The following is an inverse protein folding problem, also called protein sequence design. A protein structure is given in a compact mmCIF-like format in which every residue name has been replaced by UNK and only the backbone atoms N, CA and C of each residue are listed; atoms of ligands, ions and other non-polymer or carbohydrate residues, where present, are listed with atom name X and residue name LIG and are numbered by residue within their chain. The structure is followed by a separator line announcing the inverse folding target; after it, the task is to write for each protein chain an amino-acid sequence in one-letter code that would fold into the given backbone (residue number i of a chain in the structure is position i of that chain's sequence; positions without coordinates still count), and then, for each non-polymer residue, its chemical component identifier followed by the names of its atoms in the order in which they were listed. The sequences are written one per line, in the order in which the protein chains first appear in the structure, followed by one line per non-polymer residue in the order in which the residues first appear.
data_IF_236743581508
#
_entry.id   IF_236743581508
#
_cell.length_a   1.000
_cell.length_b   1.000
_cell.length_c   1.000
_cell.angle_alpha   90.00
_cell.angle_beta   90.00
_cell.angle_gamma   90.00
#
_symmetry.space_group_name_H-M   'P 1'
#
loop_
_entity.id
_entity.type
_entity.pdbx_description
1 polymer ?
#
# COMPACT_ATOMS: atom_id res chain seq x y z
N UNK A 1 -69.09 -31.25 -66.54
CA UNK A 1 -68.11 -32.05 -66.31
C UNK A 1 -67.18 -30.97 -65.85
N UNK A 2 -66.68 -30.44 -64.36
CA UNK A 2 -65.85 -30.32 -63.12
C UNK A 2 -65.05 -29.02 -64.34
N UNK A 3 -64.22 -27.75 -64.04
CA UNK A 3 -63.73 -27.24 -62.61
C UNK A 3 -64.31 -25.44 -61.88
N UNK A 4 -64.14 -25.81 -60.73
CA UNK A 4 -64.20 -24.67 -60.11
C UNK A 4 -62.58 -24.71 -59.68
N UNK A 5 -62.07 -23.40 -59.82
CA UNK A 5 -60.72 -23.30 -59.26
C UNK A 5 -61.07 -22.27 -58.22
N UNK A 6 -60.53 -22.31 -56.85
CA UNK A 6 -60.12 -21.60 -55.83
C UNK A 6 -58.89 -21.34 -55.39
N UNK A 7 -59.15 -19.49 -55.43
CA UNK A 7 -57.99 -18.47 -54.72
C UNK A 7 -57.82 -19.23 -53.86
N UNK A 8 -56.60 -19.41 -53.69
CA UNK A 8 -55.65 -19.21 -51.94
C UNK A 8 -55.13 -18.13 -51.92
N UNK A 9 -55.50 -17.56 -51.11
CA UNK A 9 -54.42 -15.97 -50.71
C UNK A 9 -53.87 -16.81 -49.59
N UNK A 10 -52.39 -16.63 -49.52
CA UNK A 10 -51.33 -16.87 -49.04
C UNK A 10 -50.88 -15.51 -48.23
N UNK A 11 -51.18 -15.16 -47.21
CA UNK A 11 -51.02 -14.18 -46.07
C UNK A 11 -49.60 -14.55 -45.64
N UNK A 12 -48.23 -14.23 -46.54
CA UNK A 12 -47.14 -14.22 -45.33
C UNK A 12 -47.08 -13.27 -44.32
N UNK A 13 -47.74 -14.03 -43.22
CA UNK A 13 -47.08 -13.11 -41.82
C UNK A 13 -45.38 -12.75 -41.51
N UNK A 14 -45.42 -11.78 -41.43
CA UNK A 14 -43.51 -11.20 -41.61
C UNK A 14 -43.34 -11.23 -39.92
N UNK A 15 -43.11 -12.28 -39.48
CA UNK A 15 -42.93 -12.18 -37.89
C UNK A 15 -40.93 -11.53 -37.90
N UNK A 16 -41.09 -10.58 -37.82
CA UNK A 16 -39.71 -9.72 -37.15
C UNK A 16 -39.51 -10.14 -35.81
N UNK A 17 -38.78 -10.72 -35.73
CA UNK A 17 -37.90 -11.35 -34.41
C UNK A 17 -37.50 -10.05 -33.79
N UNK A 18 -37.67 -9.33 -32.83
CA UNK A 18 -36.86 -7.98 -32.23
C UNK A 18 -36.06 -8.90 -31.04
N UNK A 19 -34.47 -9.39 -31.81
CA UNK A 19 -33.76 -9.95 -30.95
C UNK A 19 -33.64 -9.01 -30.06
N UNK A 20 -33.97 -9.04 -28.59
CA UNK A 20 -33.64 -8.28 -27.70
C UNK A 20 -31.86 -8.45 -27.02
N UNK A 21 -30.87 -8.08 -27.81
CA UNK A 21 -30.02 -8.55 -26.96
C UNK A 21 -29.72 -8.20 -25.35
N UNK A 22 -30.47 -9.22 -24.29
CA UNK A 22 -29.81 -8.73 -22.96
C UNK A 22 -28.45 -8.34 -22.53
N UNK A 23 -28.21 -7.17 -22.38
CA UNK A 23 -26.76 -7.07 -21.70
C UNK A 23 -26.95 -7.52 -20.20
N UNK A 24 -25.87 -8.22 -20.35
CA UNK A 24 -26.06 -9.13 -18.96
C UNK A 24 -24.82 -8.11 -18.10
N UNK A 25 -25.61 -7.42 -17.60
CA UNK A 25 -24.82 -6.72 -16.16
C UNK A 25 -23.97 -7.41 -15.88
N UNK A 26 -22.30 -7.91 -16.03
CA UNK A 26 -21.70 -8.47 -15.03
C UNK A 26 -22.08 -7.34 -13.94
N UNK A 27 -21.71 -8.75 -12.85
CA UNK A 27 -21.52 -8.28 -11.46
C UNK A 27 -20.30 -7.71 -11.58
N UNK A 28 -20.61 -5.96 -10.59
CA UNK A 28 -19.52 -4.95 -10.15
C UNK A 28 -18.69 -6.09 -9.25
N UNK A 29 -17.22 -6.20 -10.15
CA UNK A 29 -16.15 -6.88 -8.92
C UNK A 29 -16.03 -6.22 -8.19
N UNK A 30 -16.10 -7.03 -6.95
CA UNK A 30 -15.98 -6.62 -5.30
C UNK A 30 -14.46 -5.81 -5.24
N UNK A 31 -14.38 -4.86 -4.60
CA UNK A 31 -13.70 -4.62 -4.39
C UNK A 31 -12.10 -4.77 -4.05
N UNK A 32 -10.88 -4.75 -4.43
CA UNK A 32 -10.00 -5.65 -3.51
C UNK A 32 -9.59 -5.32 -1.97
N UNK A 33 -9.18 -5.77 -1.34
CA UNK A 33 -8.91 -5.59 0.43
C UNK A 33 -7.87 -4.50 0.51
N UNK A 34 -8.12 -3.25 0.71
CA UNK A 34 -7.12 -2.32 0.67
C UNK A 34 -6.57 -2.17 1.54
N UNK A 35 -5.49 -2.17 1.66
CA UNK A 35 -4.55 -1.88 2.76
C UNK A 35 -4.12 -0.31 2.96
N UNK A 36 -3.64 0.31 4.02
CA UNK A 36 -3.17 1.55 4.32
C UNK A 36 -1.94 2.06 3.34
N UNK A 37 -1.61 2.79 2.56
CA UNK A 37 -0.40 3.06 1.48
C UNK A 37 0.81 3.48 2.34
N UNK A 38 0.96 2.83 3.78
CA UNK A 38 2.50 2.94 4.37
C UNK A 38 2.59 2.05 4.81
N UNK A 39 4.00 1.52 5.43
CA UNK A 39 4.46 0.38 5.90
C UNK A 39 3.35 0.03 7.46
N UNK A 40 3.86 -1.39 7.64
CA UNK A 40 3.40 -1.99 8.78
C UNK A 40 3.84 -1.48 10.12
N UNK A 41 2.58 -1.11 10.83
CA UNK A 41 2.85 -0.64 12.36
C UNK A 41 3.01 1.35 12.55
N UNK A 42 3.25 1.78 11.46
CA UNK A 42 2.90 2.89 11.26
C UNK A 42 2.02 3.65 11.30
N UNK A 43 1.82 4.72 12.46
CA UNK A 43 0.72 5.41 12.59
C UNK A 43 0.60 6.56 11.91
N UNK A 44 -0.55 7.06 10.98
CA UNK A 44 -0.80 8.77 10.67
C UNK A 44 -1.79 8.94 10.88
N UNK A 45 -1.75 10.49 10.71
CA UNK A 45 -2.97 11.18 10.68
C UNK A 45 -3.45 11.51 9.12
N UNK A 46 -4.77 11.71 9.14
CA UNK A 46 -5.64 11.72 7.99
C UNK A 46 -6.46 13.16 7.68
N UNK A 47 -6.08 13.95 6.86
CA UNK A 47 -7.64 15.16 6.64
C UNK A 47 -7.98 14.72 5.40
N UNK A 48 -9.04 15.56 5.42
CA UNK A 48 -9.91 15.79 4.18
C UNK A 48 -10.25 17.31 3.24
N UNK A 49 -9.66 17.71 2.96
CA UNK A 49 -9.77 19.27 2.35
C UNK A 49 -10.78 19.56 1.63
N UNK A 50 -11.59 20.63 1.20
CA UNK A 50 -12.69 20.74 0.27
C UNK A 50 -12.39 21.25 -1.16
N UNK A 51 -11.12 21.47 -1.04
CA UNK A 51 -10.50 21.41 -2.62
C UNK A 51 -10.10 20.18 -2.77
N UNK A 52 -10.09 18.75 -2.22
CA UNK A 52 -10.20 17.58 -2.79
C UNK A 52 -11.25 17.50 -3.84
N UNK A 53 -10.59 16.75 -4.92
CA UNK A 53 -11.61 16.02 -5.52
C UNK A 53 -11.22 14.50 -5.35
N UNK A 54 -12.80 13.89 -5.68
CA UNK A 54 -12.37 12.09 -5.54
C UNK A 54 -12.33 11.96 -4.12
N UNK A 55 -12.68 12.20 -3.46
CA UNK A 55 -12.91 11.96 -1.76
C UNK A 55 -11.82 11.23 -1.31
N UNK A 56 -10.50 11.97 -2.22
CA UNK A 56 -9.35 11.80 -1.82
C UNK A 56 -9.01 11.88 0.20
N UNK A 57 -7.88 11.86 0.35
CA UNK A 57 -7.30 11.64 1.89
C UNK A 57 -5.91 12.17 1.76
N UNK A 58 -5.93 12.92 2.32
CA UNK A 58 -4.19 13.21 2.87
C UNK A 58 -3.48 12.78 3.88
N UNK A 59 -2.64 11.58 4.04
CA UNK A 59 -2.05 11.06 5.05
C UNK A 59 -0.81 12.30 5.37
N UNK A 60 -0.30 12.12 6.99
CA UNK A 60 0.73 12.61 7.49
C UNK A 60 0.83 11.43 8.88
N UNK A 61 2.83 11.28 8.79
CA UNK A 61 3.10 10.58 10.02
C UNK A 61 2.72 11.09 11.08
N UNK A 62 1.87 10.06 12.51
CA UNK A 62 1.65 10.89 13.31
C UNK A 62 2.65 9.75 14.39
N UNK A 63 3.26 9.34 14.23
CA UNK A 63 4.02 8.34 15.48
C UNK A 63 5.12 8.60 16.03
N UNK A 64 5.33 10.10 15.99
CA UNK A 64 6.66 10.64 15.95
C UNK A 64 7.82 10.43 15.06
N UNK A 65 7.55 9.78 13.97
CA UNK A 65 8.73 9.39 12.97
C UNK A 65 8.04 11.05 11.63
N UNK A 66 9.34 11.04 11.22
CA UNK A 66 8.99 12.06 9.63
C UNK A 66 8.57 11.81 8.88
N UNK A 67 7.55 12.65 8.24
CA UNK A 67 6.64 12.04 6.76
C UNK A 67 7.59 12.13 5.86
N UNK A 68 8.59 12.45 5.49
CA UNK A 68 9.28 12.83 3.98
C UNK A 68 10.40 11.47 4.32
N UNK A 69 10.16 11.08 2.80
CA UNK A 69 10.84 10.11 2.73
C UNK A 69 10.71 8.72 2.77
N UNK A 70 9.44 8.65 4.19
CA UNK A 70 8.80 7.37 4.48
C UNK A 70 8.28 6.49 2.94
N UNK A 71 8.79 5.43 3.14
CA UNK A 71 7.81 4.39 2.15
C UNK A 71 6.82 4.13 1.95
N UNK A 72 6.44 4.81 0.53
CA UNK A 72 4.60 4.19 0.26
C UNK A 72 4.58 2.85 -0.12
N UNK A 73 3.47 2.45 0.08
CA UNK A 73 3.39 1.27 0.12
C UNK A 73 1.80 0.93 -0.80
N UNK A 74 1.93 -0.34 -2.06
CA UNK A 74 1.06 -0.69 -3.02
C UNK A 74 -0.24 -1.63 -1.74
N UNK A 75 -1.70 -0.88 -2.17
CA UNK A 75 -2.53 -1.28 -0.89
C UNK A 75 -3.26 -2.29 -1.33
N UNK A 76 -3.11 -2.74 -2.68
CA UNK A 76 -3.27 -3.52 -3.20
C UNK A 76 -2.68 -4.27 -4.52
N UNK A 77 -2.64 -5.83 -5.22
CA UNK A 77 -1.80 -6.05 -6.09
C UNK A 77 -2.25 -5.12 -7.01
N UNK A 78 -1.59 -5.32 -8.08
CA UNK A 78 -1.92 -4.59 -9.75
C UNK A 78 -0.78 -4.25 -10.22
N UNK A 79 -1.03 -3.46 -11.38
CA UNK A 79 -0.20 -2.93 -12.89
C UNK A 79 0.48 -1.61 -12.02
N UNK A 80 1.48 -1.24 -11.70
CA UNK A 80 1.52 -0.02 -11.01
C UNK A 80 2.25 0.98 -12.35
N UNK A 81 1.90 2.00 -12.63
CA UNK A 81 2.61 3.02 -14.03
C UNK A 81 2.74 4.50 -13.29
N UNK A 82 4.01 4.95 -13.43
CA UNK A 82 4.20 6.23 -13.41
C UNK A 82 4.09 7.41 -13.81
N UNK A 83 3.80 8.45 -12.99
CA UNK A 83 3.13 9.56 -13.69
C UNK A 83 3.81 11.12 -13.51
N UNK A 84 3.69 12.38 -14.40
CA UNK A 84 4.26 13.59 -13.71
C UNK A 84 3.01 14.92 -13.73
N UNK A 85 2.93 15.88 -13.16
CA UNK A 85 1.80 16.92 -13.55
C UNK A 85 2.91 17.60 -12.31
N UNK A 86 3.54 19.10 -13.48
CA UNK A 86 3.63 20.21 -12.95
C UNK A 86 3.00 20.91 -12.24
N UNK A 87 2.78 21.24 -10.97
CA UNK A 87 1.93 22.34 -10.32
C UNK A 87 0.33 21.59 -10.05
N UNK A 88 0.45 20.07 -9.93
CA UNK A 88 -0.81 19.53 -9.54
C UNK A 88 -0.28 18.48 -8.73
N UNK A 89 -0.32 16.91 -9.23
CA UNK A 89 -0.02 15.43 -8.07
C UNK A 89 1.29 15.63 -8.03
N UNK A 90 1.98 16.05 -8.87
CA UNK A 90 3.84 15.94 -9.30
C UNK A 90 4.34 14.49 -9.30
N UNK A 91 5.10 14.22 -8.77
CA UNK A 91 5.46 12.63 -8.72
C UNK A 91 4.16 11.60 -8.70
N UNK A 92 3.91 10.88 -9.24
CA UNK A 92 3.04 9.79 -8.48
C UNK A 92 2.88 8.66 -9.12
N UNK A 93 1.68 7.82 -8.94
CA UNK A 93 1.70 6.32 -9.01
C UNK A 93 0.12 6.09 -9.07
N UNK A 94 -0.30 5.50 -10.47
CA UNK A 94 -1.40 4.82 -10.38
C UNK A 94 -1.18 3.15 -10.22
N UNK A 95 -1.98 2.52 -9.32
CA UNK A 95 -2.15 1.03 -9.64
C UNK A 95 -3.43 0.98 -10.47
N UNK A 96 -3.24 -0.01 -11.21
CA UNK A 96 -4.57 -0.88 -11.40
C UNK A 96 -4.62 -2.14 -11.01
N UNK A 97 -5.77 -2.71 -10.40
CA UNK A 97 -5.98 -3.95 -9.44
C UNK A 97 -6.98 -4.71 -10.26
N UNK A 98 -7.55 -4.17 -11.37
CA UNK A 98 -8.61 -5.41 -11.96
C UNK A 98 -9.37 -4.67 -11.76
N UNK A 99 -10.62 -4.93 -12.75
CA UNK A 99 -12.32 -5.31 -12.16
C UNK A 99 -12.87 -3.51 -12.01
N UNK A 100 -12.08 -2.40 -12.29
CA UNK A 100 -12.27 -1.72 -12.83
C UNK A 100 -11.58 -0.33 -11.58
N UNK A 101 -11.01 -1.24 -10.98
CA UNK A 101 -10.53 -0.59 -9.52
C UNK A 101 -8.90 0.22 -10.16
N UNK A 102 -8.99 1.29 -9.26
CA UNK A 102 -7.36 1.91 -9.33
C UNK A 102 -7.42 2.85 -7.65
N UNK A 103 -6.23 2.63 -7.87
CA UNK A 103 -5.83 3.70 -6.93
C UNK A 103 -4.34 4.56 -6.77
N UNK A 104 -4.44 5.76 -6.22
CA UNK A 104 -3.00 7.00 -6.84
C UNK A 104 -2.77 7.20 -5.56
N UNK A 105 -1.51 7.44 -5.87
CA UNK A 105 -0.39 8.08 -5.23
C UNK A 105 0.65 8.92 -5.14
N UNK A 106 0.10 10.37 -4.86
CA UNK A 106 0.59 11.36 -5.35
C UNK A 106 1.49 11.87 -4.40
N UNK A 107 2.18 13.45 -4.90
CA UNK A 107 3.15 14.14 -4.46
C UNK A 107 4.49 13.62 -3.96
N UNK A 108 4.91 12.15 -4.24
CA UNK A 108 6.05 10.87 -4.07
C UNK A 108 7.37 11.87 -4.23
N UNK A 109 8.79 11.74 -3.33
CA UNK A 109 9.84 11.88 -3.69
C UNK A 109 10.20 11.65 -4.86
N UNK A 110 10.48 10.34 -4.51
CA UNK A 110 11.06 9.05 -5.66
C UNK A 110 9.75 8.13 -6.37
N UNK A 111 10.18 7.41 -7.03
CA UNK A 111 9.78 5.91 -7.33
C UNK A 111 10.48 4.65 -7.37
N UNK A 112 10.18 3.98 -6.58
CA UNK A 112 10.86 2.76 -5.79
C UNK A 112 10.79 1.01 -7.72
N UNK A 113 9.57 1.27 -8.29
CA UNK A 113 9.33 0.32 -9.14
C UNK A 113 9.43 1.23 -10.54
N UNK A 114 9.34 0.31 -11.61
CA UNK A 114 9.40 0.43 -13.07
C UNK A 114 7.83 1.11 -13.28
N UNK A 115 7.89 1.32 -14.36
CA UNK A 115 6.78 1.94 -15.13
C UNK A 115 5.82 0.67 -15.87
N UNK A 116 5.02 0.32 -15.25
CA UNK A 116 4.12 -0.90 -16.14
C UNK A 116 4.75 -1.86 -15.00
N UNK A 117 5.32 -2.09 -14.06
CA UNK A 117 5.75 -3.46 -13.13
C UNK A 117 4.24 -3.59 -12.80
N UNK A 118 4.41 -4.60 -12.26
CA UNK A 118 3.87 -5.67 -11.49
C UNK A 118 4.32 -5.87 -9.93
N UNK A 119 2.70 -5.57 -9.43
CA UNK A 119 3.43 -5.28 -7.90
C UNK A 119 2.45 -6.08 -7.26
N UNK A 120 3.22 -6.64 -5.85
CA UNK A 120 2.08 -7.16 -4.70
C UNK A 120 1.60 -6.46 -3.76
N UNK A 121 0.57 -6.17 -2.92
CA UNK A 121 0.14 -5.61 -1.79
C UNK A 121 1.17 -5.83 -1.03
N UNK A 122 1.48 -4.82 -0.02
CA UNK A 122 2.55 -4.27 0.73
C UNK A 122 3.88 -3.72 0.20
N UNK A 123 4.33 -4.33 -1.31
CA UNK A 123 5.43 -3.48 -2.10
C UNK A 123 5.52 -2.24 -1.78
N UNK A 124 6.68 -2.04 -1.71
CA UNK A 124 6.80 -0.49 -1.78
C UNK A 124 6.98 -0.14 -3.58
N UNK A 125 6.74 1.38 -3.87
CA UNK A 125 6.58 1.71 -5.04
C UNK A 125 7.21 3.22 -4.88
N UNK A 126 7.34 3.44 -4.24
CA UNK A 126 7.98 4.64 -3.77
C UNK A 126 8.13 5.28 -2.32
N UNK A 127 8.39 6.65 -2.34
CA UNK A 127 8.66 7.40 -0.98
C UNK A 127 8.08 8.54 -0.94
N UNK A 128 7.32 9.11 -0.30
CA UNK A 128 6.46 10.26 0.27
C UNK A 128 7.39 11.59 0.25
N UNK A 129 6.77 12.58 -0.58
CA UNK A 129 8.10 13.70 -0.83
C UNK A 129 6.72 14.99 -0.83
N UNK A 130 6.81 16.22 -1.35
CA UNK A 130 6.11 17.38 -1.33
C UNK A 130 6.10 17.51 -2.95
N UNK A 131 6.19 17.01 -3.87
CA UNK A 131 6.20 17.63 -5.41
C UNK A 131 5.12 17.82 -5.95
N UNK A 132 5.00 18.61 -6.98
CA UNK A 132 3.64 19.03 -7.33
C UNK A 132 3.42 20.77 -7.18
N UNK A 133 1.62 20.70 -6.06
CA UNK A 133 1.61 21.64 -5.62
C UNK A 133 1.57 20.79 -4.23
N UNK A 134 2.14 21.11 -2.71
CA UNK A 134 2.21 20.73 -2.00
C UNK A 134 2.57 22.01 -0.63
N UNK A 135 2.35 21.81 0.19
CA UNK A 135 3.02 22.71 1.21
C UNK A 135 3.68 22.03 2.16
N UNK A 136 3.99 20.59 1.73
CA UNK A 136 4.73 19.94 3.01
C UNK A 136 4.70 18.90 2.35
N UNK A 137 5.52 17.70 3.05
CA UNK A 137 5.52 15.74 2.97
C UNK A 137 4.06 15.43 3.48
N UNK A 138 3.36 15.28 2.46
CA UNK A 138 2.44 13.98 2.84
C UNK A 138 1.98 12.55 1.83
N UNK A 139 1.22 11.97 1.79
CA UNK A 139 0.35 11.10 0.72
C UNK A 139 -1.14 11.78 0.33
N UNK A 140 -1.12 12.27 -0.75
CA UNK A 140 -2.57 12.36 -1.33
C UNK A 140 -2.94 10.71 -2.04
N UNK A 141 -4.14 10.49 -1.20
CA UNK A 141 -4.32 9.06 -2.13
C UNK A 141 -5.89 8.59 -2.28
N UNK A 142 -6.26 8.10 -3.21
CA UNK A 142 -7.67 8.15 -3.47
C UNK A 142 -8.05 6.71 -4.51
N UNK A 143 -9.03 6.11 -3.97
CA UNK A 143 -9.36 4.79 -4.36
C UNK A 143 -10.66 5.18 -5.87
N UNK A 144 -10.48 4.44 -6.84
CA UNK A 144 -11.40 5.36 -7.47
C UNK A 144 -11.53 3.63 -8.29
N UNK A 145 -13.26 3.58 -8.76
CA UNK A 145 -13.97 2.90 -9.40
C UNK A 145 -14.42 2.85 -10.71
N UNK A 146 -14.33 2.93 -11.98
CA UNK A 146 -14.44 2.90 -13.11
C UNK A 146 -14.02 4.25 -13.04
N UNK A 147 -12.86 4.98 -12.56
CA UNK A 147 -12.93 6.28 -13.18
C UNK A 147 -13.54 7.51 -11.98
N UNK A 148 -14.27 6.88 -10.76
CA UNK A 148 -14.93 7.62 -10.27
C UNK A 148 -14.82 7.85 -8.63
N UNK A 149 -14.60 8.59 -8.08
CA UNK A 149 -14.03 8.71 -6.76
C UNK A 149 -14.66 7.85 -5.79
N UNK A 150 -14.40 6.79 -5.00
CA UNK A 150 -15.07 6.23 -3.98
C UNK A 150 -14.32 6.81 -2.52
N UNK A 151 -15.54 6.42 -1.85
CA UNK A 151 -15.14 6.86 -0.56
C UNK A 151 -14.31 5.68 0.12
N UNK A 152 -12.98 6.15 0.98
CA UNK A 152 -12.08 5.40 1.65
C UNK A 152 -12.15 4.30 2.40
N UNK A 153 -11.89 3.46 1.62
CA UNK A 153 -12.14 1.69 2.84
C UNK A 153 -10.81 1.16 2.97
N UNK A 154 -10.22 1.35 4.28
CA UNK A 154 -9.15 0.35 4.62
C UNK A 154 -9.66 -0.81 5.55
N UNK A 155 -9.00 -2.10 5.22
CA UNK A 155 -9.61 -3.16 6.02
C UNK A 155 -10.59 -3.45 5.97
N UNK A 156 -11.57 -3.16 4.69
CA UNK A 156 -12.92 -3.24 4.70
C UNK A 156 -13.42 -2.23 5.66
N UNK A 157 -12.80 -1.64 6.47
CA UNK A 157 -13.52 -0.11 7.37
C UNK A 157 -13.66 0.78 6.38
N UNK A 158 -14.92 1.46 6.75
CA UNK A 158 -14.63 3.07 5.81
C UNK A 158 -13.93 4.14 6.77
N UNK A 159 -13.29 5.07 6.49
CA UNK A 159 -12.34 6.42 6.64
C UNK A 159 -13.22 7.21 6.85
N UNK A 160 -14.70 7.05 6.24
CA UNK A 160 -15.55 8.20 6.74
C UNK A 160 -16.51 8.66 7.64
N UNK A 161 -16.82 9.60 8.20
CA UNK A 161 -16.27 10.75 7.54
C UNK A 161 -15.11 11.45 8.08
N UNK A 162 -15.10 12.50 6.83
CA UNK A 162 -13.96 12.60 7.06
C UNK A 162 -13.13 13.43 7.81
N UNK A 163 -11.95 13.76 8.65
CA UNK A 163 -12.03 15.33 9.29
C UNK A 163 -11.49 16.42 8.34
N UNK A 164 -11.59 16.98 8.76
CA UNK A 164 -11.60 18.69 8.20
C UNK A 164 -9.83 19.11 8.70
N UNK A 165 -9.09 18.50 9.57
CA UNK A 165 -7.96 18.62 10.03
C UNK A 165 -7.20 17.24 10.37
N UNK A 166 -5.76 17.32 10.38
CA UNK A 166 -4.29 16.15 10.94
C UNK A 166 -5.35 16.35 12.42
N UNK A 167 -4.89 15.84 12.88
CA UNK A 167 -4.44 15.12 13.96
C UNK A 167 -6.34 14.58 14.75
N UNK A 168 -7.26 14.61 14.07
CA UNK A 168 -8.43 14.32 14.46
C UNK A 168 -8.73 12.84 14.54
N UNK A 169 -8.12 12.18 13.88
CA UNK A 169 -8.40 10.60 13.29
C UNK A 169 -7.01 9.89 12.67
N UNK A 170 -7.07 9.30 13.12
CA UNK A 170 -5.47 8.20 13.08
C UNK A 170 -5.82 6.71 12.19
N UNK A 171 -5.05 6.42 11.65
CA UNK A 171 -4.65 4.65 11.01
C UNK A 171 -3.35 4.33 11.44
N UNK A 172 -3.42 3.37 11.67
CA UNK A 172 -2.31 2.50 12.07
C UNK A 172 -2.44 1.40 10.97
N UNK A 173 -1.22 1.38 9.98
CA UNK A 173 -1.09 0.45 8.72
C UNK A 173 -1.05 -1.29 9.16
N UNK A 174 -1.58 -1.94 8.73
CA UNK A 174 -1.26 -3.78 8.78
C UNK A 174 -1.02 -3.75 7.38
N UNK A 175 -0.32 -2.78 6.33
CA UNK A 175 0.14 -3.20 5.07
C UNK A 175 1.64 -4.03 5.22
N UNK A 176 1.67 -4.52 4.11
CA UNK A 176 3.20 -5.43 4.59
C UNK A 176 3.49 -5.90 5.78
N UNK A 177 2.58 -5.95 6.86
CA UNK A 177 2.57 -6.68 8.00
C UNK A 177 2.54 -8.50 8.00
N UNK A 178 2.58 -9.43 6.84
CA UNK A 178 2.90 -10.55 6.03
C UNK A 178 4.46 -10.66 5.72
N UNK A 179 4.86 -11.88 6.44
CA UNK A 179 6.24 -12.31 5.84
C UNK A 179 7.34 -11.88 7.61
N UNK A 180 8.31 -12.64 7.30
CA UNK A 180 9.50 -12.24 8.36
C UNK A 180 9.53 -13.35 9.44
N UNK A 181 10.72 -14.09 9.60
CA UNK A 181 10.76 -14.93 11.02
C UNK A 181 10.40 -14.06 12.19
N UNK A 182 9.26 -14.53 13.37
CA UNK A 182 9.68 -13.87 14.33
C UNK A 182 10.32 -14.46 15.46
N UNK A 183 10.46 -13.58 16.26
CA UNK A 183 12.19 -13.39 17.03
C UNK A 183 11.73 -12.76 18.43
N UNK A 184 11.59 -13.35 19.46
CA UNK A 184 11.17 -12.14 20.35
C UNK A 184 12.90 -11.63 20.64
N UNK A 185 13.04 -10.11 21.15
CA UNK A 185 14.18 -9.40 21.07
C UNK A 185 14.49 -9.90 23.08
N UNK A 186 15.79 -9.19 23.98
CA UNK A 186 15.69 -9.69 25.45
C UNK A 186 15.64 -8.67 26.04
N UNK A 187 16.17 -7.38 25.63
CA UNK A 187 16.88 -6.12 25.95
C UNK A 187 15.81 -4.88 25.52
N UNK A 188 15.77 -3.87 26.40
CA UNK A 188 14.98 -2.34 26.14
C UNK A 188 15.82 -1.72 25.89
N UNK A 189 15.03 -0.15 25.00
CA UNK A 189 16.26 0.75 24.43
C UNK A 189 16.66 0.47 23.04
N UNK A 190 16.26 -1.32 22.28
CA UNK A 190 16.97 -1.34 21.34
C UNK A 190 16.70 -0.70 20.00
N UNK A 191 18.02 0.47 20.05
CA UNK A 191 17.74 1.14 18.21
C UNK A 191 17.81 0.18 17.08
N UNK A 192 16.43 0.70 16.37
CA UNK A 192 16.32 0.41 15.05
C UNK A 192 17.09 1.41 14.47
N UNK A 193 18.10 1.01 13.35
CA UNK A 193 18.29 2.22 11.90
C UNK A 193 17.64 1.89 10.92
N UNK A 194 17.98 2.75 9.83
CA UNK A 194 18.00 2.86 8.47
C UNK A 194 18.75 1.96 7.91
N UNK A 195 19.92 1.53 8.46
CA UNK A 195 20.97 0.53 7.99
C UNK A 195 21.87 -0.15 8.87
N UNK A 196 22.65 -1.39 8.53
CA UNK A 196 23.17 -2.03 8.95
C UNK A 196 24.39 -1.30 9.89
N UNK A 197 24.68 -0.18 10.18
CA UNK A 197 25.48 0.34 10.76
C UNK A 197 25.30 1.13 11.83
N UNK A 198 25.88 1.51 12.93
CA UNK A 198 26.49 1.96 14.19
C UNK A 198 26.23 3.58 13.77
N UNK A 199 26.33 4.27 12.59
CA UNK A 199 26.34 5.49 12.37
C UNK A 199 25.00 6.17 11.86
N UNK A 200 24.04 4.76 11.59
CA UNK A 200 23.43 5.23 10.53
C UNK A 200 22.46 5.91 11.59
N UNK A 201 20.99 6.53 11.21
CA UNK A 201 20.19 7.24 11.84
C UNK A 201 19.05 6.50 12.39
N UNK A 202 18.42 6.66 13.84
CA UNK A 202 17.68 5.87 14.51
C UNK A 202 16.29 6.14 13.70
N UNK A 203 15.65 5.09 13.37
CA UNK A 203 14.01 5.32 12.96
C UNK A 203 13.59 5.42 14.09
N UNK A 204 13.71 3.74 14.80
CA UNK A 204 13.05 3.84 16.56
C UNK A 204 13.45 3.39 17.53
N UNK A 205 13.52 3.04 18.59
CA UNK A 205 13.54 2.31 19.58
C UNK A 205 12.47 1.44 20.29
N UNK A 206 13.10 -0.14 20.71
CA UNK A 206 12.16 -0.80 21.26
C UNK A 206 12.18 -1.21 22.46
N UNK A 207 11.08 -0.92 23.05
CA UNK A 207 11.03 -1.22 24.52
C UNK A 207 10.58 -2.48 25.36
N UNK A 208 11.69 -3.07 26.16
CA UNK A 208 11.35 -4.46 26.57
C UNK A 208 11.85 -5.57 25.31
N UNK A 209 11.61 -6.87 26.47
CA UNK A 209 11.60 -7.89 24.90
C UNK A 209 9.95 -7.62 23.87
N UNK A 210 10.22 -7.37 22.88
CA UNK A 210 9.54 -6.57 21.65
C UNK A 210 10.02 -8.25 20.86
N UNK A 211 8.16 -8.81 20.00
CA UNK A 211 8.27 -9.70 19.07
C UNK A 211 8.36 -8.89 18.06
N UNK A 212 9.61 -9.38 17.67
CA UNK A 212 10.14 -8.64 15.90
C UNK A 212 10.07 -10.03 15.16
N UNK A 213 9.57 -9.42 13.44
CA UNK A 213 9.71 -10.02 12.72
C UNK A 213 10.68 -9.71 11.84
N UNK A 214 11.47 -10.53 11.46
CA UNK A 214 12.78 -10.42 10.27
C UNK A 214 12.15 -10.77 8.99
N UNK A 215 12.78 -9.66 8.31
CA UNK A 215 12.45 -10.34 6.82
C UNK A 215 13.69 -11.13 6.11
N UNK A 216 15.05 -10.00 6.39
CA UNK A 216 16.04 -10.41 6.07
C UNK A 216 17.20 -10.25 6.82
N UNK A 217 18.71 -10.67 7.02
CA UNK A 217 19.58 -10.49 7.49
C UNK A 217 20.77 -10.02 6.92
N UNK A 218 21.47 -9.41 7.18
CA UNK A 218 22.90 -8.96 6.32
C UNK A 218 24.62 -8.90 7.30
N UNK A 219 25.30 -9.43 6.83
CA UNK A 219 26.52 -8.55 7.80
C UNK A 219 26.70 -7.03 7.82
N UNK A 220 26.91 -5.94 8.81
CA UNK A 220 27.28 -4.77 9.11
C UNK A 220 28.01 -4.85 9.96
N UNK A 221 28.26 -3.25 10.48
CA UNK A 221 29.08 -2.58 11.67
C UNK A 221 29.26 -3.85 12.69
N UNK A 222 30.40 -3.96 13.40
CA UNK A 222 30.22 -5.35 14.47
C UNK A 222 29.65 -4.32 15.89
N UNK A 223 28.68 -5.16 16.62
CA UNK A 223 28.00 -4.66 17.67
C UNK A 223 28.77 -5.85 19.23
N UNK A 224 29.10 -4.73 20.20
CA UNK A 224 29.68 -5.63 21.29
C UNK A 224 29.48 -4.99 22.13
N UNK A 225 27.88 -5.86 23.27
CA UNK A 225 27.33 -5.29 24.16
C UNK A 225 27.11 -6.91 24.97
N UNK A 226 26.90 -6.08 26.24
CA UNK A 226 27.26 -7.34 27.41
C UNK A 226 27.92 -8.93 27.37
N UNK A 227 29.43 -8.54 26.94
CA UNK A 227 30.29 -9.40 26.38
C UNK A 227 30.33 -10.14 25.06
N UNK A 228 29.00 -10.12 24.29
CA UNK A 228 28.60 -10.35 23.26
C UNK A 228 29.25 -9.60 21.80
N UNK A 229 29.53 -10.26 21.09
CA UNK A 229 29.95 -9.88 19.56
C UNK A 229 29.30 -10.13 18.39
N UNK A 230 28.75 -9.68 17.58
CA UNK A 230 28.22 -9.95 16.66
C UNK A 230 28.13 -8.96 15.08
N UNK A 231 28.16 -9.17 14.52
CA UNK A 231 27.71 -7.98 12.88
C UNK A 231 26.76 -8.43 12.31
N UNK A 232 26.08 -9.64 12.67
CA UNK A 232 24.72 -9.66 11.82
C UNK A 232 23.99 -8.47 11.82
N UNK A 233 22.88 -8.16 11.07
CA UNK A 233 21.82 -6.91 11.39
C UNK A 233 20.44 -7.69 10.71
N UNK A 234 19.41 -8.03 11.46
CA UNK A 234 18.59 -8.02 10.81
C UNK A 234 17.50 -7.37 10.17
N UNK A 235 16.62 -7.18 9.08
CA UNK A 235 16.45 -6.04 8.75
C UNK A 235 14.63 -6.53 9.20
N UNK A 236 14.23 -5.27 10.11
CA UNK A 236 12.70 -5.84 10.71
C UNK A 236 11.48 -5.77 10.06
N UNK A 237 10.66 -5.95 9.71
CA UNK A 237 9.87 -5.53 9.35
C UNK A 237 8.72 -4.51 9.37
N UNK A 238 7.86 -4.27 10.85
CA UNK A 238 7.37 -3.92 11.51
C UNK A 238 8.03 -2.12 11.40
N UNK A 239 9.43 -1.95 11.72
CA UNK A 239 10.19 -1.02 12.03
C UNK A 239 10.52 -0.70 10.75
N UNK A 240 10.92 -0.99 9.58
CA UNK A 240 11.41 -0.95 8.18
C UNK A 240 12.80 -0.41 8.39
N UNK A 241 13.64 -0.87 9.58
CA UNK A 241 15.23 -0.62 9.21
C UNK A 241 15.60 -1.87 10.06
N UNK A 242 17.20 -1.65 10.12
CA UNK A 242 17.92 -2.52 11.01
C UNK A 242 18.07 -2.72 12.11
N UNK A 243 18.33 -3.90 12.67
CA UNK A 243 18.37 -4.20 14.17
C UNK A 243 19.65 -5.14 14.27
N UNK A 244 20.88 -4.75 14.96
CA UNK A 244 22.03 -5.77 15.44
C UNK A 244 21.20 -7.29 15.98
N UNK A 245 21.52 -8.29 15.67
CA UNK A 245 21.37 -9.80 16.19
C UNK A 245 21.54 -9.55 17.58
N UNK A 246 22.52 -9.06 17.95
CA UNK A 246 22.81 -9.31 19.14
C UNK A 246 21.50 -8.96 20.71
N UNK A 247 20.91 -8.44 20.08
CA UNK A 247 19.19 -8.07 20.88
C UNK A 247 18.75 -8.83 20.21
N UNK A 248 18.62 -10.39 19.55
CA UNK A 248 17.42 -11.49 19.28
C UNK A 248 17.66 -12.12 20.39
N UNK A 249 16.80 -12.88 21.11
CA UNK A 249 17.13 -13.66 22.32
C UNK A 249 16.89 -15.23 21.36
N UNK A 250 17.63 -15.53 20.64
CA UNK A 250 18.54 -16.62 20.20
C UNK A 250 20.13 -16.38 20.17
N UNK A 251 20.61 -17.79 20.54
CA UNK A 251 21.83 -18.15 20.67
C UNK A 251 22.62 -17.91 19.30
N UNK A 252 21.65 -17.98 18.18
CA UNK A 252 23.00 -18.01 16.67
C UNK A 252 22.65 -16.57 16.15
N UNK A 253 24.30 -16.40 16.19
CA UNK A 253 24.35 -14.96 15.55
C UNK A 253 24.35 -14.54 14.38
N UNK A 254 23.45 -15.57 13.11
CA UNK A 254 23.01 -15.26 11.94
C UNK A 254 21.53 -16.02 12.33
N UNK A 255 20.82 -15.74 12.11
CA UNK A 255 19.51 -16.24 12.67
C UNK A 255 19.14 -17.53 11.55
N UNK A 256 18.52 -18.72 12.26
CA UNK A 256 18.07 -19.77 11.40
C UNK A 256 16.34 -19.58 10.44
N UNK A 257 16.64 -19.85 9.24
CA UNK A 257 15.53 -19.57 8.67
C UNK A 257 15.32 -18.06 8.00
N UNK A 258 16.00 -17.50 8.31
CA UNK A 258 16.20 -15.94 7.97
C UNK A 258 17.04 -15.86 6.47
N UNK A 259 16.69 -15.38 5.61
CA UNK A 259 17.24 -15.15 4.26
C UNK A 259 18.41 -14.14 4.33
N UNK A 260 19.21 -14.10 3.61
CA UNK A 260 20.21 -12.78 3.20
C UNK A 260 19.47 -11.68 2.66
N UNK A 261 19.87 -10.36 2.80
CA UNK A 261 19.85 -9.22 2.33
C UNK A 261 21.19 -9.14 1.91
#
# INVERSE_FOLDING_TARGET
MRSIRFLVGLTAALCTTLAATLLVATPAQAAPVFKAPFPCGQRWTYSHHSAEVRLALDFVRSDGGGTAGTPVLASAPGTARRYYQAGGAGNYIVITHGGGWTTYYFHLAAFSVADGATVGQGQQIGTTGSTGNSTGAHIHYEQLFNGAGQTIVINGASLAPYPGSYNQRHLTSDNGCGGGTAFWTWGTGVRVRTDARIAAPTVTTLAGPTLVHVLCQKQGDTVTADGYTNNWWSRLRDQNGFMTNIYIDHPASQLPGVPNC
#
